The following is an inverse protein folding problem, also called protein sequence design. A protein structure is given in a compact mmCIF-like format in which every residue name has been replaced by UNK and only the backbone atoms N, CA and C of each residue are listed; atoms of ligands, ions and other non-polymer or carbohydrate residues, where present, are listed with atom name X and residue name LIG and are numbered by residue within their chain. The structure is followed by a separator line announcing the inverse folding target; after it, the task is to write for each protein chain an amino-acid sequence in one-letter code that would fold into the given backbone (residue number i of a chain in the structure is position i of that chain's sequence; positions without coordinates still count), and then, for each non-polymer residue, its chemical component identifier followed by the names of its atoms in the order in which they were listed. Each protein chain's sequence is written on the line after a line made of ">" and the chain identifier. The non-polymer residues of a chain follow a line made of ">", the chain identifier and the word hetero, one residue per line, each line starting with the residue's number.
data_IF_753758530569
#
_entry.id   IF_753758530569
#
_cell.length_a   1.000
_cell.length_b   1.000
_cell.length_c   1.000
_cell.angle_alpha   90.00
_cell.angle_beta   90.00
_cell.angle_gamma   90.00
#
_symmetry.space_group_name_H-M   'P 1'
#
loop_
_entity.id
_entity.type
_entity.pdbx_description
1 polymer ?
#
# COMPACT_ATOMS: atom_id res chain seq x y z
N UNK A 1 -13.54 -6.10 -6.78
CA UNK A 1 -12.30 -5.52 -5.72
C UNK A 1 -11.67 -4.25 -6.76
N UNK A 2 -12.26 -3.54 -7.85
CA UNK A 2 -11.74 -2.61 -8.46
C UNK A 2 -12.46 -1.32 -7.93
N UNK A 3 -13.59 -1.61 -7.00
CA UNK A 3 -14.25 -0.27 -6.42
C UNK A 3 -13.58 0.07 -5.01
N UNK A 4 -13.11 -0.44 -4.57
CA UNK A 4 -11.93 0.33 -3.10
C UNK A 4 -10.99 1.27 -3.49
N UNK A 5 -10.10 0.50 -4.85
CA UNK A 5 -8.96 1.45 -5.63
C UNK A 5 -9.31 2.68 -5.41
N UNK A 6 -10.65 2.78 -6.16
CA UNK A 6 -11.29 4.19 -7.07
C UNK A 6 -12.08 5.30 -5.55
N UNK A 7 -12.33 4.11 -4.68
CA UNK A 7 -12.24 4.71 -3.45
C UNK A 7 -11.65 5.48 -2.69
N UNK A 8 -10.16 4.60 -2.85
CA UNK A 8 -9.25 5.20 -2.05
C UNK A 8 -8.35 6.31 -2.54
N UNK A 9 -8.48 6.76 -4.40
CA UNK A 9 -7.76 7.55 -4.68
C UNK A 9 -9.02 8.86 -4.71
N UNK A 10 -10.01 9.00 -4.78
CA UNK A 10 -11.03 10.10 -4.27
C UNK A 10 -10.79 10.43 -2.62
N UNK A 11 -10.46 9.46 -2.02
CA UNK A 11 -10.81 10.22 -0.82
C UNK A 11 -9.38 10.75 0.58
N UNK A 12 -8.45 10.14 -0.05
CA UNK A 12 -7.26 10.11 0.86
C UNK A 12 -6.63 11.32 -0.24
N UNK A 13 -5.85 12.06 0.34
CA UNK A 13 -4.76 13.09 -0.16
C UNK A 13 -3.94 12.99 -0.07
N UNK A 14 -3.25 11.79 0.30
CA UNK A 14 -1.77 11.07 -0.02
C UNK A 14 -1.71 10.23 -0.98
N UNK A 15 -0.83 10.80 -1.80
CA UNK A 15 -1.06 9.19 -3.18
C UNK A 15 0.21 8.05 -2.94
N UNK A 16 -0.24 7.18 -3.41
CA UNK A 16 -0.39 5.56 -2.63
C UNK A 16 -0.05 4.67 -4.20
N UNK A 17 0.75 3.42 -4.07
CA UNK A 17 0.85 2.86 -5.31
C UNK A 17 0.38 1.25 -4.94
N UNK A 18 -0.39 0.52 -5.87
CA UNK A 18 -0.65 -1.20 -5.51
C UNK A 18 0.00 -1.32 -6.55
N UNK A 19 0.01 -2.60 -5.44
CA UNK A 19 0.87 -3.49 -6.65
C UNK A 19 2.37 -3.10 -7.64
N UNK A 20 2.99 -2.71 -6.41
CA UNK A 20 4.37 -1.87 -7.06
C UNK A 20 5.11 -0.99 -6.77
N UNK A 21 6.49 -0.34 -6.40
CA UNK A 21 7.04 0.10 -6.46
C UNK A 21 6.33 1.33 -6.57
N UNK A 22 6.54 2.66 -5.95
CA UNK A 22 6.48 4.14 -6.20
C UNK A 22 6.94 5.19 -5.43
N UNK A 23 8.17 6.24 -5.99
CA UNK A 23 8.63 7.37 -4.94
C UNK A 23 8.10 7.96 -4.11
N UNK A 24 8.33 7.69 -3.20
CA UNK A 24 7.43 9.23 -1.99
C UNK A 24 6.67 8.70 -1.59
N UNK A 25 5.71 6.98 -1.51
CA UNK A 25 4.64 7.02 -1.55
C UNK A 25 4.56 5.37 -0.38
N UNK A 26 3.09 5.51 0.19
CA UNK A 26 2.79 4.40 0.77
C UNK A 26 3.03 3.21 -0.69
N UNK A 27 3.38 2.45 -0.34
CA UNK A 27 3.12 0.87 -1.52
C UNK A 27 2.14 -0.58 -1.07
N UNK A 28 1.98 -0.86 -1.88
CA UNK A 28 1.68 -2.44 -1.82
C UNK A 28 2.62 -2.92 -2.78
N UNK A 29 2.55 -4.45 -2.64
CA UNK A 29 3.32 -5.07 -3.58
C UNK A 29 2.92 -6.79 -2.84
N UNK A 30 2.27 -7.72 -3.79
CA UNK A 30 2.18 -8.89 -3.44
C UNK A 30 3.47 -9.76 -4.15
N UNK A 31 4.17 -10.23 -2.78
CA UNK A 31 5.32 -11.62 -3.25
C UNK A 31 4.99 -12.48 -3.02
N UNK A 32 4.80 -13.27 -4.05
CA UNK A 32 4.42 -15.08 -3.89
C UNK A 32 3.14 -15.18 -3.02
N UNK A 33 2.42 -15.43 -1.94
CA UNK A 33 1.52 -15.70 -1.63
C UNK A 33 0.81 -14.70 -0.15
N UNK A 34 2.15 -13.83 -0.05
CA UNK A 34 1.97 -12.72 0.88
C UNK A 34 2.17 -11.18 0.40
N UNK A 35 1.94 -10.50 1.38
CA UNK A 35 0.99 -9.22 0.68
C UNK A 35 2.47 -7.92 1.32
N UNK A 36 2.67 -6.94 0.64
CA UNK A 36 3.72 -6.19 1.72
C UNK A 36 3.16 -4.78 1.26
N UNK A 37 3.57 -4.14 2.69
CA UNK A 37 2.88 -2.66 2.58
C UNK A 37 4.28 -1.74 3.39
N UNK A 38 4.85 -0.73 2.54
CA UNK A 38 6.08 -0.19 2.68
C UNK A 38 6.00 1.53 2.16
N UNK A 39 6.87 1.95 2.87
CA UNK A 39 7.22 3.64 1.85
C UNK A 39 8.32 3.35 0.39
N UNK A 40 7.97 3.61 -0.14
CA UNK A 40 8.77 3.80 -1.23
C UNK A 40 10.24 5.38 -1.19
N UNK A 41 11.41 5.03 -0.60
CA UNK A 41 12.59 5.78 -0.69
C UNK A 41 13.59 5.39 -0.97
N UNK A 42 13.75 6.38 -2.15
CA UNK A 42 15.43 6.27 -2.86
C UNK A 42 15.52 5.35 -3.35
N UNK A 43 14.68 4.62 -4.24
CA UNK A 43 14.39 3.15 -4.53
C UNK A 43 14.54 1.81 -3.46
N UNK A 44 14.44 2.22 -2.16
CA UNK A 44 14.00 1.05 -1.12
C UNK A 44 13.03 1.06 -0.54
N UNK A 45 12.69 -0.31 0.16
CA UNK A 45 11.49 -0.27 0.98
C UNK A 45 11.25 -0.37 2.26
N UNK A 46 11.39 1.03 2.69
CA UNK A 46 11.14 1.35 3.93
C UNK A 46 10.33 1.31 4.64
N UNK A 47 10.49 0.70 6.40
CA UNK A 47 9.40 0.47 6.99
C UNK A 47 8.43 -0.88 6.15
N UNK A 48 9.10 -2.00 5.95
CA UNK A 48 8.20 -2.98 5.39
C UNK A 48 7.66 -3.94 6.22
N UNK A 49 6.48 -3.82 6.02
CA UNK A 49 5.36 -4.70 6.88
C UNK A 49 4.36 -5.83 5.66
N UNK A 50 4.65 -7.00 6.48
CA UNK A 50 4.39 -8.18 5.64
C UNK A 50 3.00 -9.04 6.23
N UNK A 51 2.03 -9.26 5.14
CA UNK A 51 0.99 -9.57 5.80
C UNK A 51 0.32 -11.16 4.69
N UNK A 52 -0.13 -11.79 5.37
CA UNK A 52 -0.07 -13.31 4.76
C UNK A 52 -1.92 -13.16 4.01
N UNK A 53 -2.55 -12.41 4.33
CA UNK A 53 -4.13 -11.70 3.25
C UNK A 53 -3.85 -10.40 3.00
N UNK A 54 -4.36 -10.24 1.66
CA UNK A 54 -4.43 -8.61 0.83
C UNK A 54 -5.57 -7.85 1.46
N UNK A 55 -6.19 -8.63 2.46
CA UNK A 55 -7.57 -7.79 2.95
C UNK A 55 -6.41 -6.90 4.35
N UNK A 56 -5.31 -7.64 5.13
CA UNK A 56 -5.21 -6.95 6.11
C UNK A 56 -3.84 -6.01 5.78
N UNK A 57 -3.68 -6.27 4.74
CA UNK A 57 -2.11 -5.08 3.98
C UNK A 57 -3.19 -4.01 3.66
N UNK A 58 -5.00 -4.08 3.03
CA UNK A 58 -4.74 -2.71 2.92
C UNK A 58 -6.02 -2.31 3.62
N UNK A 59 -6.10 -3.03 4.93
CA UNK A 59 -6.10 -2.41 5.94
C UNK A 59 -5.49 -1.54 6.55
N UNK A 60 -4.51 -2.05 6.66
CA UNK A 60 -3.38 -1.11 7.19
C UNK A 60 -2.74 -0.20 6.10
N UNK A 61 -2.79 -0.14 5.48
CA UNK A 61 -2.57 0.78 4.19
C UNK A 61 -3.67 1.82 4.79
N UNK A 62 -5.08 1.88 4.27
CA UNK A 62 -6.02 2.82 4.89
C UNK A 62 -5.36 3.57 6.39
N UNK A 63 -5.40 2.70 7.18
CA UNK A 63 -4.87 2.98 8.79
C UNK A 63 -3.84 4.45 8.34
N UNK A 64 -2.67 4.15 7.56
CA UNK A 64 -1.60 4.81 7.50
C UNK A 64 -1.73 5.97 6.61
N UNK A 65 -3.40 5.90 5.50
CA UNK A 65 -3.18 7.06 4.93
C UNK A 65 -4.22 8.09 5.41
N UNK A 66 -5.10 7.50 6.78
CA UNK A 66 -5.91 8.07 7.50
C UNK A 66 -5.43 9.45 8.56
N UNK A 67 -3.71 8.74 8.96
CA UNK A 67 -3.36 9.44 10.05
C UNK A 67 -2.74 10.68 9.48
#
# INVERSE_FOLDING_TARGET
>A
MKMLIRLLQFRFRKPFSINGYSEGVLCTEKDGSKWDVYYGERNHKMDLHRFDSQCDAYQYLITQLTI
#
